data_IF_109705891237
#
_entry.id   IF_109705891237
#
_cell.length_a   1.000
_cell.length_b   1.000
_cell.length_c   1.000
_cell.angle_alpha   90.00
_cell.angle_beta   90.00
_cell.angle_gamma   90.00
#
_symmetry.space_group_name_H-M   'P 1'
#
loop_
_entity.id
_entity.type
_entity.pdbx_description
1 polymer ?
#
# COMPACT_ATOMS: atom_id res chain seq x y z
N UNK A 1 34.97 18.20 22.56
CA UNK A 1 33.98 17.33 23.12
C UNK A 1 32.83 18.05 23.01
N UNK A 2 32.09 17.66 21.96
CA UNK A 2 30.60 18.38 22.21
C UNK A 2 29.82 17.43 21.05
N UNK A 3 28.79 16.68 22.01
CA UNK A 3 28.07 16.33 21.84
C UNK A 3 26.36 16.47 21.41
N UNK A 4 26.22 17.03 20.60
CA UNK A 4 25.03 17.46 20.31
C UNK A 4 24.32 17.46 18.86
N UNK A 5 23.08 17.41 18.35
CA UNK A 5 22.42 16.52 18.64
C UNK A 5 21.69 15.57 17.32
N UNK A 6 21.75 14.53 17.58
CA UNK A 6 20.86 13.53 16.80
C UNK A 6 19.10 14.28 16.98
N UNK A 7 18.85 15.04 15.89
CA UNK A 7 17.59 15.25 15.89
C UNK A 7 16.69 14.27 16.15
N UNK A 8 16.07 14.05 17.24
CA UNK A 8 15.18 12.45 16.88
C UNK A 8 13.81 13.16 16.66
N UNK A 9 12.89 12.41 15.27
CA UNK A 9 11.88 12.16 15.49
C UNK A 9 10.87 12.98 15.20
N UNK A 10 10.84 13.89 13.70
CA UNK A 10 9.91 13.94 12.88
C UNK A 10 9.47 12.36 12.59
N UNK A 11 8.37 11.89 13.53
CA UNK A 11 7.22 10.99 13.59
C UNK A 11 6.67 11.23 11.94
N UNK A 12 7.72 10.31 10.76
CA UNK A 12 6.99 10.06 9.59
C UNK A 12 5.75 9.35 10.14
N UNK A 13 4.19 9.50 10.28
CA UNK A 13 3.38 8.85 10.38
C UNK A 13 3.63 7.38 9.75
N UNK A 14 3.19 6.65 10.68
CA UNK A 14 3.09 4.71 10.31
C UNK A 14 2.25 4.90 9.20
N UNK A 15 2.06 5.66 8.17
CA UNK A 15 1.61 5.26 6.90
C UNK A 15 1.80 3.63 6.79
N UNK A 16 1.05 3.16 7.26
CA UNK A 16 0.84 1.54 6.53
C UNK A 16 1.18 1.27 5.15
N UNK A 17 1.99 0.89 4.63
CA UNK A 17 1.99 0.75 3.23
C UNK A 17 0.60 -0.34 2.54
N UNK A 18 0.91 0.89 1.29
CA UNK A 18 -0.72 0.83 0.21
C UNK A 18 -1.00 -0.70 0.31
N UNK A 19 0.30 -1.59 0.21
CA UNK A 19 0.56 -2.64 -0.18
C UNK A 19 -0.35 -3.89 1.30
N UNK A 20 0.25 -3.45 2.29
CA UNK A 20 -0.80 -4.27 3.54
C UNK A 20 -1.95 -4.08 3.32
N UNK A 21 -2.49 -2.54 3.13
CA UNK A 21 -3.75 -2.39 3.07
C UNK A 21 -4.46 -3.14 2.44
N UNK A 22 -3.87 -3.04 0.63
CA UNK A 22 -4.78 -3.64 -0.26
C UNK A 22 -4.81 -5.07 0.13
N UNK A 23 -3.78 -6.00 0.39
CA UNK A 23 -3.74 -7.33 1.12
C UNK A 23 -4.85 -7.75 2.01
N UNK A 24 -4.98 -6.90 2.87
CA UNK A 24 -6.07 -6.99 3.58
C UNK A 24 -7.22 -6.73 3.50
N UNK A 25 -7.90 -6.22 2.38
CA UNK A 25 -8.50 -5.41 1.99
C UNK A 25 -9.40 -7.00 0.82
N UNK A 26 -7.90 -7.69 0.19
CA UNK A 26 -8.17 -8.66 -0.41
C UNK A 26 -8.68 -9.57 0.28
N UNK A 27 -8.09 -9.71 1.16
CA UNK A 27 -8.37 -10.88 2.17
C UNK A 27 -9.70 -11.20 3.05
N UNK A 28 -9.87 -9.73 3.26
CA UNK A 28 -12.07 -9.87 3.83
C UNK A 28 -12.35 -9.77 2.83
N UNK A 29 -12.21 -9.29 1.28
CA UNK A 29 -13.19 -9.74 0.22
C UNK A 29 -13.31 -11.31 -0.15
N UNK A 30 -12.22 -12.23 0.00
CA UNK A 30 -12.03 -13.39 -0.17
C UNK A 30 -12.48 -13.95 0.95
N UNK A 31 -12.64 -13.79 2.12
CA UNK A 31 -13.29 -14.34 3.24
C UNK A 31 -12.14 -14.93 3.74
N UNK A 32 -10.60 -14.86 3.34
CA UNK A 32 -9.41 -15.47 4.02
C UNK A 32 -8.82 -14.57 4.81
N UNK A 33 -7.78 -15.48 5.07
CA UNK A 33 -6.77 -14.42 6.09
C UNK A 33 -5.82 -14.05 4.90
N UNK A 34 -5.06 -12.82 5.24
CA UNK A 34 -4.04 -12.34 5.11
C UNK A 34 -2.76 -12.64 3.93
N UNK A 35 -2.31 -13.62 5.72
CA UNK A 35 -1.31 -14.60 5.35
C UNK A 35 -1.51 -16.14 4.16
N UNK A 36 -2.53 -16.22 3.85
CA UNK A 36 -3.29 -17.13 2.93
C UNK A 36 -3.54 -16.85 1.41
N UNK A 37 -3.57 -15.48 1.48
CA UNK A 37 -3.43 -14.72 0.09
C UNK A 37 -2.76 -15.02 -0.89
N UNK A 38 -2.94 -15.78 -2.28
CA UNK A 38 -1.93 -16.17 -2.93
C UNK A 38 -1.45 -14.80 -3.36
N UNK A 39 0.12 -15.29 -3.37
CA UNK A 39 0.85 -13.53 -3.80
C UNK A 39 0.70 -13.65 -5.25
N UNK A 40 0.30 -12.30 -5.40
CA UNK A 40 -0.19 -11.51 -6.82
C UNK A 40 0.84 -10.74 -7.44
N UNK A 41 2.47 -11.04 -6.65
CA UNK A 41 3.51 -10.58 -7.02
C UNK A 41 3.56 -10.87 -8.79
N UNK A 42 3.40 -12.19 -9.15
CA UNK A 42 3.24 -11.92 -10.89
C UNK A 42 2.55 -10.79 -11.62
N UNK A 43 0.84 -10.38 -10.94
CA UNK A 43 0.41 -9.51 -11.29
C UNK A 43 0.54 -8.00 -11.34
N UNK A 44 0.78 -8.14 -9.98
CA UNK A 44 1.40 -6.74 -9.10
C UNK A 44 2.71 -6.64 -8.62
N UNK A 45 3.91 -5.50 -8.85
CA UNK A 45 4.83 -5.37 -7.46
C UNK A 45 4.27 -4.16 -6.62
N UNK A 46 3.72 -4.91 -5.52
CA UNK A 46 3.35 -3.96 -4.60
C UNK A 46 4.47 -3.34 -4.03
N UNK A 47 5.82 -2.90 -3.89
CA UNK A 47 7.09 -2.56 -3.66
C UNK A 47 6.79 -1.39 -4.35
N UNK A 48 6.88 -1.80 -5.45
CA UNK A 48 6.72 -0.82 -6.52
C UNK A 48 5.07 0.16 -6.82
N UNK A 49 4.20 -0.27 -6.11
CA UNK A 49 3.05 0.30 -6.15
C UNK A 49 3.00 1.34 -4.99
N UNK A 50 3.75 0.97 -3.23
CA UNK A 50 4.02 1.54 -2.32
C UNK A 50 5.02 2.94 -2.87
N UNK A 51 6.00 2.37 -3.97
CA UNK A 51 7.07 3.71 -3.99
C UNK A 51 6.04 4.47 -5.20
N UNK A 52 5.14 4.46 -6.14
CA UNK A 52 4.46 5.39 -6.70
C UNK A 52 3.33 5.99 -6.02
N UNK A 53 2.80 5.60 -5.03
CA UNK A 53 1.66 6.12 -4.21
C UNK A 53 2.68 7.30 -3.34
N UNK A 54 3.67 6.61 -2.61
CA UNK A 54 4.95 7.26 -1.78
C UNK A 54 5.45 8.68 -2.61
N UNK A 55 5.79 8.55 -4.12
CA UNK A 55 6.70 9.56 -4.73
C UNK A 55 5.35 10.55 -5.05
N UNK A 56 3.87 10.16 -5.16
CA UNK A 56 3.50 11.20 -6.24
C UNK A 56 2.86 11.97 -5.41
N UNK A 57 3.06 13.34 -5.76
CA UNK A 57 2.89 14.46 -5.35
C UNK A 57 1.38 15.22 -5.88
N UNK A 58 1.10 14.36 -6.74
CA UNK A 58 0.01 14.82 -7.59
C UNK A 58 -1.01 13.66 -7.51
N UNK A 59 -2.06 14.03 -7.55
CA UNK A 59 -3.73 13.43 -7.76
C UNK A 59 -3.51 12.03 -8.43
N UNK A 60 -2.89 10.71 -8.41
CA UNK A 60 -2.76 9.70 -9.09
C UNK A 60 -3.93 8.59 -8.31
N UNK A 61 -4.49 7.53 -9.73
CA UNK A 61 -4.96 6.68 -9.66
C UNK A 61 -4.52 5.89 -10.09
N UNK A 62 -4.72 4.39 -9.65
CA UNK A 62 -3.83 3.01 -10.32
C UNK A 62 -4.99 1.99 -10.18
N UNK A 63 -5.94 1.81 -10.98
CA UNK A 63 -6.68 0.92 -10.90
C UNK A 63 -6.42 -0.52 -12.35
N UNK A 64 -6.12 -1.38 -11.46
CA UNK A 64 -6.07 -2.67 -11.88
C UNK A 64 -6.72 -3.58 -11.57
N UNK A 65 -6.84 -5.08 -12.12
CA UNK A 65 -7.12 -6.58 -11.99
C UNK A 65 -6.76 -7.26 -10.87
N UNK A 66 -7.37 -8.12 -10.29
CA UNK A 66 -6.89 -9.16 -9.39
C UNK A 66 -7.75 -10.20 -9.09
N UNK A 67 -8.02 -11.36 -9.76
CA UNK A 67 -8.44 -12.48 -9.02
C UNK A 67 -10.29 -12.29 -9.25
N UNK A 68 -10.50 -11.44 -10.52
CA UNK A 68 -11.71 -10.96 -10.87
C UNK A 68 -12.38 -9.96 -10.29
N UNK A 69 -11.66 -8.67 -9.22
CA UNK A 69 -11.64 -7.85 -8.08
C UNK A 69 -11.31 -6.80 -9.38
N UNK A 70 -12.09 -5.45 -9.41
CA UNK A 70 -11.33 -4.39 -10.36
C UNK A 70 -11.19 -3.45 -9.15
N UNK A 71 -9.63 -3.19 -8.67
CA UNK A 71 -9.07 -2.41 -7.94
C UNK A 71 -9.06 -1.24 -7.91
N UNK A 72 -8.62 -0.21 -7.26
CA UNK A 72 -8.53 1.06 -7.64
C UNK A 72 -7.90 1.70 -6.30
N UNK A 73 -6.69 2.02 -6.50
CA UNK A 73 -6.10 2.73 -5.49
C UNK A 73 -5.37 4.31 -5.56
N UNK A 74 -6.17 4.98 -4.53
CA UNK A 74 -5.84 6.67 -5.03
C UNK A 74 -4.55 7.04 -4.41
N UNK A 75 -4.40 8.14 -4.59
CA UNK A 75 -2.61 8.61 -3.81
C UNK A 75 -2.89 9.00 -2.02
N UNK A 76 -4.31 9.25 -2.12
CA UNK A 76 -4.46 9.30 -0.48
C UNK A 76 -4.20 8.39 0.39
N UNK A 77 -4.20 6.94 -0.38
CA UNK A 77 -3.78 5.33 0.61
C UNK A 77 -5.60 5.10 0.45
N UNK A 78 -6.38 5.69 0.05
CA UNK A 78 -7.48 4.85 -0.13
C UNK A 78 -7.80 3.94 -1.25
N UNK A 79 -8.48 2.82 -0.98
CA UNK A 79 -8.30 1.22 -1.43
C UNK A 79 -9.73 1.03 -1.81
N UNK A 80 -10.70 0.43 -2.70
CA UNK A 80 -11.60 0.26 -3.07
C UNK A 80 -11.86 -1.12 -3.94
N UNK A 81 -12.51 -2.12 -3.71
CA UNK A 81 -12.81 -3.54 -4.75
C UNK A 81 -13.73 -3.24 -5.42
N UNK A 82 -14.23 -3.44 -6.05
CA UNK A 82 -15.34 -3.62 -6.98
C UNK A 82 -15.62 -5.40 -7.76
#
# INVERSE_FOLDING_TARGET
MAMRGYNEGKERGQSNPVSLQLVRRLATAEDTEPEDIPSYAQEIDFEALDTLISASSTDLTVCFRIEGYDVTVASDGSIDLE
#
